data_IF_510502659581
#
_entry.id   IF_510502659581
#
_cell.length_a   1.000
_cell.length_b   1.000
_cell.length_c   1.000
_cell.angle_alpha   90.00
_cell.angle_beta   90.00
_cell.angle_gamma   90.00
#
_symmetry.space_group_name_H-M   'P 1'
#
loop_
_entity.id
_entity.type
_entity.pdbx_description
1 polymer ?
#
# COMPACT_ATOMS: atom_id res chain seq x y z
N UNK A 1 15.71 15.95 15.56
CA UNK A 1 15.01 14.75 15.35
C UNK A 1 13.85 14.70 14.23
N UNK A 2 13.77 13.69 12.97
CA UNK A 2 13.00 14.08 12.10
C UNK A 2 11.50 13.70 12.63
N UNK A 3 10.77 14.61 11.79
CA UNK A 3 9.40 15.12 12.34
C UNK A 3 8.62 13.29 11.90
N UNK A 4 7.84 13.16 12.31
CA UNK A 4 7.30 11.82 12.07
C UNK A 4 5.55 11.86 12.15
N UNK A 5 4.85 11.38 10.66
CA UNK A 5 4.01 11.57 10.45
C UNK A 5 2.43 10.45 11.30
N UNK A 6 2.08 10.01 11.60
CA UNK A 6 1.56 8.15 12.20
C UNK A 6 0.38 8.34 11.22
N UNK A 7 -0.48 9.59 10.98
CA UNK A 7 -1.75 9.30 9.75
C UNK A 7 -1.34 8.40 8.77
N UNK A 8 -2.04 8.04 8.11
CA UNK A 8 -1.35 7.58 6.60
C UNK A 8 -3.08 8.36 5.94
N UNK A 9 -4.19 9.01 6.42
CA UNK A 9 -5.12 9.76 5.84
C UNK A 9 -3.72 11.20 5.42
N UNK A 10 -3.15 11.80 6.11
CA UNK A 10 -2.65 12.81 6.44
C UNK A 10 -1.79 12.68 4.98
N UNK A 11 -1.04 11.75 4.57
CA UNK A 11 -0.33 11.82 3.87
C UNK A 11 -0.29 10.88 2.46
N UNK A 12 -1.69 10.09 2.56
CA UNK A 12 -2.64 10.39 1.53
C UNK A 12 -3.44 11.29 0.97
N UNK A 13 -3.89 12.25 1.51
CA UNK A 13 -4.69 13.56 1.46
C UNK A 13 -3.51 14.37 0.47
N UNK A 14 -2.44 14.84 1.35
CA UNK A 14 -1.61 15.99 0.98
C UNK A 14 -1.09 15.14 -0.64
N UNK A 15 -0.90 14.12 -1.13
CA UNK A 15 -0.48 13.43 -2.02
C UNK A 15 -1.37 13.98 -3.28
N UNK A 16 -2.96 13.70 -3.04
CA UNK A 16 -3.76 13.64 -3.78
C UNK A 16 -4.40 14.96 -4.44
N UNK A 17 -3.56 15.82 -3.38
CA UNK A 17 -3.61 17.53 -4.07
C UNK A 17 -2.77 17.78 -5.33
N UNK A 18 -2.12 16.91 -5.38
CA UNK A 18 -1.48 17.11 -6.85
C UNK A 18 -1.28 16.04 -7.99
N UNK A 19 -2.28 16.19 -8.80
CA UNK A 19 -2.33 15.39 -9.89
C UNK A 19 -1.18 14.18 -10.43
N UNK A 20 0.34 14.64 -10.45
CA UNK A 20 0.87 13.99 -11.04
C UNK A 20 1.70 12.62 -9.79
N UNK A 21 0.98 12.93 -8.11
CA UNK A 21 1.07 11.94 -7.61
C UNK A 21 -0.96 10.94 -7.58
N UNK A 22 -1.20 12.17 -7.62
CA UNK A 22 -3.02 11.67 -7.34
C UNK A 22 -3.29 10.57 -8.23
N UNK A 23 -2.74 10.28 -9.55
CA UNK A 23 -3.28 9.31 -10.83
C UNK A 23 -2.35 7.77 -10.55
N UNK A 24 -1.65 7.66 -8.94
CA UNK A 24 -0.63 7.20 -8.82
C UNK A 24 -1.40 6.07 -7.53
N UNK A 25 -2.67 7.12 -7.04
CA UNK A 25 -2.86 6.75 -5.69
C UNK A 25 -4.39 5.98 -5.43
N UNK A 26 -4.01 4.96 -5.13
CA UNK A 26 -5.59 3.69 -5.08
C UNK A 26 -6.38 4.40 -4.11
N UNK A 27 -7.90 4.77 -5.03
CA UNK A 27 -8.83 5.48 -4.27
C UNK A 27 -9.11 5.14 -3.21
N UNK A 28 -9.73 6.27 -2.29
CA UNK A 28 -9.75 5.76 -0.57
C UNK A 28 -10.74 6.82 -0.34
N UNK A 29 -11.40 5.60 0.86
CA UNK A 29 -12.94 6.37 1.36
C UNK A 29 -12.71 6.69 3.26
N UNK A 30 -12.95 7.02 3.69
CA UNK A 30 -13.16 7.00 5.51
C UNK A 30 -14.18 5.64 5.50
N UNK A 31 -13.46 4.78 6.82
CA UNK A 31 -14.73 3.64 6.68
C UNK A 31 -15.95 3.67 7.28
N UNK A 32 -16.33 3.25 6.80
CA UNK A 32 -18.09 2.67 7.58
C UNK A 32 -18.78 2.05 6.26
N UNK A 33 -19.74 1.73 6.22
CA UNK A 33 -20.73 0.47 5.21
C UNK A 33 -21.00 1.05 4.29
N UNK A 34 -21.73 2.32 4.01
CA UNK A 34 -21.75 2.57 2.46
C UNK A 34 -20.71 2.91 1.75
N UNK A 35 -19.86 3.36 2.39
CA UNK A 35 -18.30 3.52 1.51
C UNK A 35 -17.90 1.90 1.23
N UNK A 36 -17.73 0.89 2.17
CA UNK A 36 -16.95 -0.25 2.00
C UNK A 36 -17.68 -0.96 0.93
N UNK A 37 -19.39 -0.55 1.02
CA UNK A 37 -20.27 -1.83 -0.18
C UNK A 37 -19.95 -1.32 -1.27
N UNK A 38 -20.12 0.59 -1.36
CA UNK A 38 -19.82 1.14 -2.76
C UNK A 38 -18.89 1.00 -3.51
N UNK A 39 -17.54 0.86 -2.87
CA UNK A 39 -16.09 0.30 -3.30
C UNK A 39 -16.33 -0.77 -3.58
N UNK A 40 -16.59 -2.28 -2.64
CA UNK A 40 -16.81 -3.47 -3.02
C UNK A 40 -17.66 -3.45 -4.25
N UNK A 41 -18.54 -2.72 -4.78
CA UNK A 41 -18.94 -3.01 -5.80
C UNK A 41 -18.43 -2.35 -7.03
N UNK A 42 -17.67 -1.00 -6.74
CA UNK A 42 -16.45 -0.88 -7.86
C UNK A 42 -15.58 -1.21 -8.18
N UNK A 43 -14.87 -1.99 -7.27
CA UNK A 43 -14.01 -2.72 -7.43
C UNK A 43 -13.46 -4.18 -7.00
N UNK A 44 -14.20 -4.76 -6.58
CA UNK A 44 -14.38 -6.02 -6.75
C UNK A 44 -13.54 -6.11 -4.94
N UNK A 45 -12.76 -5.78 -4.51
CA UNK A 45 -11.80 -5.88 -3.70
C UNK A 45 -11.05 -4.68 -3.00
N UNK A 46 -11.43 -4.48 -1.98
CA UNK A 46 -10.72 -3.31 -0.88
C UNK A 46 -9.82 -3.69 0.19
N UNK A 47 -8.64 -3.01 0.85
CA UNK A 47 -8.15 -2.80 1.87
C UNK A 47 -8.51 -1.95 2.79
N UNK A 48 -9.51 -2.37 3.87
CA UNK A 48 -9.57 -1.48 5.03
C UNK A 48 -8.48 -1.69 5.88
N UNK A 49 -7.98 0.02 6.55
CA UNK A 49 -6.57 -0.31 6.73
C UNK A 49 -6.94 0.44 8.16
N UNK A 50 -6.29 0.36 9.57
CA UNK A 50 -5.86 1.65 10.74
C UNK A 50 -5.37 3.07 10.24
N UNK A 51 -6.11 4.27 10.18
CA UNK A 51 -5.53 5.27 9.92
C UNK A 51 -3.96 5.18 10.43
N UNK A 52 -4.21 5.30 11.80
CA UNK A 52 -2.42 5.32 12.35
C UNK A 52 -2.28 3.78 12.73
N UNK A 53 -1.03 3.50 12.54
CA UNK A 53 -0.56 2.06 12.65
C UNK A 53 1.03 1.93 11.64
N UNK A 54 1.16 0.45 11.88
CA UNK A 54 2.99 0.41 11.09
C UNK A 54 2.29 -1.13 11.06
N UNK A 55 3.78 -1.93 9.90
CA UNK A 55 3.79 -3.15 10.17
C UNK A 55 2.43 -4.00 9.69
N UNK A 56 1.89 -3.65 9.14
CA UNK A 56 0.78 -4.30 8.42
C UNK A 56 0.00 -4.78 9.46
N UNK A 57 -0.03 -4.41 10.58
CA UNK A 57 -0.95 -5.07 11.73
C UNK A 57 -2.55 -4.75 11.69
N UNK A 58 -3.38 -4.42 11.38
CA UNK A 58 -4.70 -4.65 11.37
C UNK A 58 -5.37 -3.84 10.23
N UNK A 59 -4.83 -4.32 9.37
CA UNK A 59 -5.05 -4.28 7.41
C UNK A 59 -5.87 -5.93 7.48
N UNK A 60 -6.95 -5.30 6.97
CA UNK A 60 -7.92 -6.74 6.25
C UNK A 60 -8.44 -6.47 5.02
N UNK A 61 -7.67 -7.14 4.06
CA UNK A 61 -8.43 -7.61 2.85
C UNK A 61 -10.10 -8.13 2.85
N UNK A 62 -10.93 -6.82 1.66
CA UNK A 62 -12.68 -7.20 1.80
C UNK A 62 -12.78 -7.85 0.18
N UNK A 63 -13.28 -8.56 -0.05
CA UNK A 63 -13.29 -8.84 -1.70
C UNK A 63 -15.34 -9.10 -1.85
N UNK A 64 -15.57 -8.98 -2.72
CA UNK A 64 -17.10 -9.10 -2.99
C UNK A 64 -17.02 -9.72 -4.72
N UNK A 65 -17.41 -10.48 -4.82
CA UNK A 65 -17.71 -11.07 -6.25
C UNK A 65 -18.65 -12.30 -6.15
N UNK A 66 -19.87 -12.40 -6.97
CA UNK A 66 -20.68 -13.24 -7.12
C UNK A 66 -21.54 -13.89 -5.94
N UNK A 67 -22.12 -12.79 -5.74
CA UNK A 67 -23.13 -12.75 -4.47
C UNK A 67 -22.63 -13.50 -2.78
N UNK A 68 -20.96 -13.31 -3.33
CA UNK A 68 -20.37 -13.64 -1.37
C UNK A 68 -19.21 -12.68 -1.51
N UNK A 69 -19.38 -12.28 -0.06
CA UNK A 69 -18.73 -11.62 0.57
C UNK A 69 -17.69 -12.36 1.65
N UNK A 70 -16.49 -11.69 0.93
CA UNK A 70 -15.08 -12.34 1.92
C UNK A 70 -14.63 -11.28 2.62
N UNK A 71 -13.90 -11.30 4.12
CA UNK A 71 -12.61 -10.67 4.51
C UNK A 71 -11.14 -11.71 4.97
N UNK A 72 -10.26 -11.04 4.86
CA UNK A 72 -9.09 -11.95 5.47
C UNK A 72 -8.56 -10.82 6.28
N UNK A 73 -8.27 -11.27 7.42
CA UNK A 73 -7.73 -10.59 8.64
C UNK A 73 -6.60 -11.75 9.08
N UNK A 74 -5.27 -11.51 8.77
CA UNK A 74 -3.85 -11.76 9.37
C UNK A 74 -4.01 -13.44 8.28
N UNK A 75 -4.33 -14.76 8.78
CA UNK A 75 -3.97 -15.65 8.03
C UNK A 75 -6.13 -16.53 8.26
N UNK A 76 -6.97 -15.61 8.97
CA UNK A 76 -8.16 -16.34 8.81
C UNK A 76 -8.96 -15.41 7.70
N UNK A 77 -9.78 -16.47 6.81
CA UNK A 77 -10.36 -15.90 5.91
C UNK A 77 -11.66 -16.39 6.27
N UNK A 78 -12.60 -15.41 6.16
CA UNK A 78 -14.32 -15.48 6.43
C UNK A 78 -14.84 -15.39 5.18
N UNK A 79 -16.03 -16.00 5.05
CA UNK A 79 -17.15 -16.01 3.91
C UNK A 79 -18.48 -15.79 4.55
N UNK A 80 -19.31 -15.10 3.97
CA UNK A 80 -20.78 -14.61 4.12
C UNK A 80 -21.64 -14.63 2.58
N UNK A 81 -22.33 -14.47 2.85
CA UNK A 81 -23.70 -14.95 1.47
C UNK A 81 -24.55 -13.41 1.31
N UNK A 82 -24.50 -12.86 2.67
CA UNK A 82 -24.93 -11.07 3.43
C UNK A 82 -23.95 -9.95 3.29
N UNK A 83 -24.01 -8.89 3.21
CA UNK A 83 -22.90 -7.50 3.22
C UNK A 83 -23.35 -7.42 4.44
N UNK A 84 -24.74 -7.31 5.25
CA UNK A 84 -24.66 -6.97 6.46
C UNK A 84 -24.14 -8.07 7.63
N UNK A 85 -23.97 -9.34 7.22
CA UNK A 85 -23.17 -10.51 8.56
C UNK A 85 -22.04 -9.96 8.17
N UNK A 86 -21.10 -9.90 6.77
CA UNK A 86 -20.16 -9.77 7.05
C UNK A 86 -19.45 -8.58 7.39
N UNK A 87 -20.33 -7.50 7.14
CA UNK A 87 -19.98 -6.09 8.11
C UNK A 87 -20.22 -6.37 9.36
N UNK A 88 -20.93 -6.86 10.23
CA UNK A 88 -21.16 -7.05 11.40
C UNK A 88 -20.45 -7.77 12.07
N UNK A 89 -19.70 -8.97 11.51
CA UNK A 89 -18.69 -9.77 11.74
C UNK A 89 -17.16 -9.59 11.47
N UNK A 90 -16.86 -8.32 10.29
CA UNK A 90 -15.47 -7.38 10.61
C UNK A 90 -15.22 -6.56 11.29
N UNK A 91 -16.55 -5.94 11.98
CA UNK A 91 -16.44 -4.85 13.42
C UNK A 91 -15.85 -5.54 14.26
N UNK A 92 -16.44 -6.71 14.71
CA UNK A 92 -15.51 -7.28 15.67
C UNK A 92 -14.77 -7.80 15.53
N UNK A 93 -14.15 -8.09 14.80
CA UNK A 93 -12.68 -8.46 14.26
C UNK A 93 -12.04 -7.33 14.17
N UNK A 94 -12.05 -6.12 13.62
CA UNK A 94 -11.46 -4.52 13.54
C UNK A 94 -11.05 -4.29 14.46
N UNK A 95 -9.74 -3.65 15.17
CA UNK A 95 -9.53 -3.42 16.49
C UNK A 95 -10.42 -1.96 16.28
N UNK A 96 -11.03 -1.37 17.58
CA UNK A 96 -11.54 -0.17 18.27
C UNK A 96 -10.37 1.33 17.76
N UNK A 97 -10.50 1.27 16.73
CA UNK A 97 -9.73 2.68 16.15
C UNK A 97 -9.84 2.83 14.94
N UNK A 98 -10.28 4.35 14.49
CA UNK A 98 -10.28 4.73 13.29
C UNK A 98 -9.67 4.10 11.78
N UNK A 99 -10.69 3.74 10.99
CA UNK A 99 -9.55 3.20 9.74
C UNK A 99 -9.79 3.89 8.43
N UNK A 100 -9.36 3.85 7.26
CA UNK A 100 -9.91 4.10 6.07
C UNK A 100 -10.13 2.81 5.03
N UNK A 101 -10.89 3.00 4.17
CA UNK A 101 -11.19 1.38 2.82
C UNK A 101 -10.20 2.56 1.95
N UNK A 102 -9.34 1.48 1.35
CA UNK A 102 -8.55 1.87 0.09
C UNK A 102 -8.89 0.63 -1.32
N UNK A 103 -8.78 1.10 -2.34
CA UNK A 103 -9.00 0.10 -3.48
C UNK A 103 -7.99 -0.62 -3.38
N UNK A 104 -8.40 -2.30 -3.79
CA UNK A 104 -7.29 -3.04 -3.85
C UNK A 104 -7.07 -2.99 -4.94
N UNK A 105 -5.38 -3.49 -5.10
CA UNK A 105 -4.69 -3.52 -6.51
C UNK A 105 -4.26 -5.27 -6.80
N UNK A 106 -4.67 -5.75 -7.68
CA UNK A 106 -3.99 -7.13 -8.22
C UNK A 106 -2.68 -6.34 -8.51
N UNK A 107 -1.55 -6.87 -7.75
CA UNK A 107 -0.46 -7.03 -8.10
C UNK A 107 0.15 -7.71 -8.57
N UNK A 108 1.10 -7.57 -9.46
CA UNK A 108 2.04 -8.41 -10.06
C UNK A 108 2.96 -9.49 -8.81
N UNK A 109 3.43 -10.81 -9.46
CA UNK A 109 2.83 -11.87 -8.62
C UNK A 109 4.63 -12.58 -9.19
N UNK A 110 5.39 -13.16 -8.23
CA UNK A 110 6.60 -13.85 -8.45
C UNK A 110 5.67 -15.68 -7.77
N UNK A 111 5.71 -16.76 -9.12
CA UNK A 111 5.04 -17.43 -8.56
C UNK A 111 3.86 -17.66 -7.19
N UNK A 112 2.28 -16.71 -7.96
CA UNK A 112 1.21 -16.74 -7.11
C UNK A 112 1.82 -15.87 -6.38
N UNK A 113 2.84 -15.36 -6.01
CA UNK A 113 2.56 -14.54 -4.34
C UNK A 113 3.08 -13.06 -4.94
N UNK A 114 2.28 -11.98 -4.35
CA UNK A 114 2.35 -10.94 -4.73
C UNK A 114 3.68 -10.35 -4.22
N UNK A 115 4.27 -9.10 -5.13
CA UNK A 115 5.22 -8.14 -4.52
C UNK A 115 4.86 -7.04 -4.60
N UNK A 116 5.19 -6.27 -3.48
CA UNK A 116 5.87 -4.58 -3.32
C UNK A 116 7.32 -3.90 -3.21
N UNK A 117 7.59 -2.65 -3.54
CA UNK A 117 8.01 -2.36 -4.08
C UNK A 117 9.03 -0.99 -2.43
N UNK A 118 10.12 -1.48 -2.22
CA UNK A 118 10.02 -0.35 -0.76
C UNK A 118 11.30 0.51 -1.17
N UNK A 119 10.81 2.08 -1.24
CA UNK A 119 11.66 3.27 -1.84
C UNK A 119 12.14 3.43 -0.77
N UNK A 120 13.45 3.78 -0.43
CA UNK A 120 14.05 4.51 1.29
C UNK A 120 14.65 5.66 0.28
N UNK A 121 14.35 6.97 1.24
CA UNK A 121 15.09 8.38 0.68
C UNK A 121 15.27 8.87 2.22
N UNK A 122 16.76 9.47 2.28
CA UNK A 122 16.65 10.28 3.62
C UNK A 122 17.60 11.42 2.78
N UNK A 123 17.05 12.86 3.91
CA UNK A 123 17.43 14.09 3.57
C UNK A 123 19.28 14.23 4.29
N UNK A 124 20.12 15.00 3.83
CA UNK A 124 21.29 14.92 4.04
C UNK A 124 21.92 16.36 3.69
N UNK A 125 22.68 17.09 4.21
CA UNK A 125 22.85 18.56 4.15
C UNK A 125 23.47 18.95 2.77
N UNK A 126 23.53 17.72 2.00
CA UNK A 126 23.44 18.30 0.57
C UNK A 126 22.00 17.61 -0.16
N UNK A 127 21.12 17.92 0.50
CA UNK A 127 19.69 17.48 -0.27
C UNK A 127 19.09 16.01 0.18
N UNK A 128 18.60 15.37 -0.51
CA UNK A 128 17.27 13.52 -0.47
C UNK A 128 17.97 12.99 -1.38
N UNK A 129 19.28 12.09 -1.02
CA UNK A 129 19.26 10.46 -1.38
C UNK A 129 18.60 9.43 -1.12
N UNK A 130 18.62 8.54 -2.58
CA UNK A 130 17.83 7.36 -2.60
C UNK A 130 19.11 6.44 -1.65
N UNK A 131 18.33 5.72 -0.81
CA UNK A 131 19.47 5.06 0.37
C UNK A 131 18.89 3.51 -0.23
N UNK A 132 17.39 2.88 -0.72
CA UNK A 132 17.27 1.98 -1.00
C UNK A 132 16.37 1.55 -2.31
N UNK A 133 16.17 0.11 -3.28
CA UNK A 133 15.05 0.31 -3.53
C UNK A 133 15.23 -1.61 -3.61
N UNK A 134 13.88 -2.20 -2.71
CA UNK A 134 14.36 -3.50 -2.79
C UNK A 134 13.08 -4.27 -2.77
N UNK A 135 12.60 -4.95 -3.73
CA UNK A 135 10.96 -5.78 -3.82
C UNK A 135 10.55 -6.94 -2.32
N UNK A 136 9.64 -6.88 -1.78
CA UNK A 136 9.55 -7.67 -0.68
C UNK A 136 7.75 -8.40 -1.20
N UNK A 137 8.46 -9.90 -1.17
CA UNK A 137 7.80 -10.54 -1.57
C UNK A 137 7.11 -11.51 -0.81
N UNK A 138 5.51 -11.53 -1.03
CA UNK A 138 5.13 -11.89 0.81
C UNK A 138 4.79 -13.41 0.69
N UNK A 139 4.75 -13.56 2.00
CA UNK A 139 5.27 -15.25 2.49
C UNK A 139 3.46 -16.05 1.78
N UNK A 140 4.36 -17.17 1.09
CA UNK A 140 2.80 -18.10 1.41
C UNK A 140 1.69 -17.97 1.86
N UNK A 141 0.73 -17.99 0.93
CA UNK A 141 -0.79 -17.85 1.80
C UNK A 141 -1.10 -16.07 2.47
N UNK A 142 -0.23 -15.41 2.54
CA UNK A 142 -0.33 -14.42 2.93
C UNK A 142 -0.88 -12.66 1.56
N UNK A 143 -1.93 -12.16 2.34
CA UNK A 143 -2.20 -11.17 1.24
C UNK A 143 -1.22 -9.78 1.39
N UNK A 144 -0.72 -10.06 2.21
CA UNK A 144 0.10 -8.48 3.02
C UNK A 144 1.55 -8.99 2.41
N UNK A 145 2.51 -8.03 2.03
CA UNK A 145 3.79 -8.15 1.49
C UNK A 145 4.67 -7.51 2.58
N UNK A 146 4.19 -7.38 3.84
CA UNK A 146 5.41 -6.90 4.93
C UNK A 146 6.21 -7.89 5.48
N UNK A 147 7.16 -7.54 4.97
CA UNK A 147 8.55 -8.36 5.76
C UNK A 147 8.46 -8.63 6.96
N UNK A 148 7.97 -8.07 8.23
CA UNK A 148 8.09 -8.01 9.06
C UNK A 148 6.78 -9.19 9.75
N UNK A 149 5.89 -9.92 8.70
CA UNK A 149 5.24 -11.19 8.40
C UNK A 149 6.08 -12.58 7.92
N UNK A 150 7.58 -12.33 7.41
CA UNK A 150 8.44 -13.18 7.24
C UNK A 150 8.38 -13.41 5.53
N UNK A 151 8.17 -11.78 5.28
CA UNK A 151 8.73 -11.99 3.65
C UNK A 151 10.13 -12.23 3.20
N UNK A 152 9.80 -12.70 1.61
CA UNK A 152 11.76 -12.83 0.89
C UNK A 152 11.83 -11.28 0.76
N UNK A 153 13.09 -10.43 0.86
CA UNK A 153 13.70 -9.33 0.49
C UNK A 153 14.68 -10.20 -0.99
N UNK A 154 13.90 -9.07 -1.92
CA UNK A 154 14.84 -9.18 -3.04
C UNK A 154 15.29 -7.70 -3.64
N UNK A 155 16.31 -7.43 -4.60
CA UNK A 155 16.87 -6.38 -5.17
C UNK A 155 16.12 -6.00 -5.61
N UNK A 156 15.69 -4.69 -6.36
CA UNK A 156 14.80 -3.86 -7.10
C UNK A 156 15.22 -4.17 -8.07
N UNK A 157 15.97 -4.96 -8.66
CA UNK A 157 16.02 -5.47 -10.01
C UNK A 157 15.64 -6.59 -10.29
N UNK A 158 16.04 -7.59 -8.97
CA UNK A 158 15.68 -9.14 -9.31
C UNK A 158 14.28 -9.13 -9.44
N UNK A 159 13.60 -8.46 -8.32
CA UNK A 159 12.00 -8.33 -8.12
C UNK A 159 11.27 -8.14 -9.07
N UNK A 160 11.59 -6.80 -10.25
CA UNK A 160 11.09 -6.89 -11.34
C UNK A 160 11.45 -7.50 -12.45
N UNK A 161 12.22 -8.22 -12.55
CA UNK A 161 12.67 -9.47 -13.59
C UNK A 161 11.93 -10.38 -13.06
N UNK A 162 11.94 -10.75 -12.21
CA UNK A 162 10.69 -12.34 -11.91
C UNK A 162 9.26 -11.97 -11.60
N UNK A 163 9.18 -10.78 -11.48
CA UNK A 163 7.45 -9.96 -11.24
C UNK A 163 7.09 -9.23 -12.81
N UNK A 164 7.35 -8.86 -13.14
CA UNK A 164 7.76 -8.50 -14.96
C UNK A 164 8.25 -7.86 -15.93
N UNK A 165 8.70 -9.85 -16.06
CA UNK A 165 9.97 -9.75 -17.15
C UNK A 165 9.62 -9.57 -18.75
N UNK A 166 8.40 -9.43 -18.76
CA UNK A 166 7.87 -8.47 -20.06
C UNK A 166 8.35 -6.85 -19.88
N UNK A 167 8.67 -6.42 -19.31
CA UNK A 167 9.08 -4.63 -18.71
C UNK A 167 10.50 -4.69 -18.73
N UNK A 168 10.94 -3.30 -19.18
CA UNK A 168 12.10 -2.83 -18.52
C UNK A 168 12.36 -2.97 -17.48
N UNK A 169 12.88 -3.40 -16.43
CA UNK A 169 13.29 -3.05 -15.09
C UNK A 169 14.00 -1.60 -15.17
N UNK A 170 15.19 -1.22 -15.90
CA UNK A 170 15.66 -0.33 -16.13
C UNK A 170 15.03 1.17 -15.85
N UNK A 171 14.15 0.66 -17.30
CA UNK A 171 13.30 1.84 -16.86
C UNK A 171 12.15 2.26 -16.04
N UNK A 172 11.75 1.15 -15.45
CA UNK A 172 10.49 1.05 -14.40
C UNK A 172 10.98 1.71 -12.76
N UNK A 173 12.42 1.39 -12.72
CA UNK A 173 13.14 1.70 -11.58
C UNK A 173 13.37 3.20 -11.67
N UNK A 174 13.93 3.80 -13.03
CA UNK A 174 13.88 5.23 -12.92
C UNK A 174 12.71 6.12 -13.10
N UNK A 175 11.43 5.47 -13.34
CA UNK A 175 10.00 5.83 -13.72
C UNK A 175 10.06 5.74 -12.07
N UNK A 176 9.45 4.45 -10.76
CA UNK A 176 9.69 4.66 -9.48
C UNK A 176 10.24 5.99 -8.67
N UNK A 177 11.72 6.16 -8.93
CA UNK A 177 12.61 6.87 -8.46
C UNK A 177 12.03 8.88 -8.73
N UNK A 178 12.41 8.90 -10.19
CA UNK A 178 11.10 10.05 -10.79
C UNK A 178 10.09 10.07 -10.02
N UNK A 179 9.07 9.72 -9.53
CA UNK A 179 7.81 9.79 -9.08
C UNK A 179 8.28 9.67 -7.38
N UNK A 180 9.03 9.09 -6.82
CA UNK A 180 9.51 9.51 -5.64
C UNK A 180 10.07 10.65 -5.26
N UNK A 181 11.15 11.22 -6.05
CA UNK A 181 11.61 12.24 -6.13
C UNK A 181 10.18 13.52 -5.98
N UNK A 182 9.57 13.39 -6.89
CA UNK A 182 8.00 14.10 -6.92
C UNK A 182 8.07 14.51 -5.65
N UNK A 183 7.38 13.37 -5.05
CA UNK A 183 6.43 12.92 -4.09
C UNK A 183 7.28 13.31 -3.12
N UNK A 184 8.53 13.11 -2.40
CA UNK A 184 9.21 13.58 -1.36
C UNK A 184 9.09 15.35 -1.07
N UNK A 185 9.30 15.81 -2.47
CA UNK A 185 8.66 17.29 -2.36
C UNK A 185 7.89 17.80 -2.27
N UNK A 186 6.99 16.88 -2.53
CA UNK A 186 5.25 17.33 -2.27
C UNK A 186 5.43 17.47 -0.22
N UNK A 187 5.45 15.82 -0.05
CA UNK A 187 5.98 15.86 1.39
C UNK A 187 6.43 16.66 2.18
N UNK A 188 7.87 17.03 1.99
CA UNK A 188 8.96 18.01 2.68
C UNK A 188 7.38 19.42 2.58
N UNK A 189 7.65 19.51 1.37
CA UNK A 189 6.69 20.97 1.10
C UNK A 189 5.21 21.01 2.35
N UNK A 190 4.39 19.86 2.45
CA UNK A 190 3.41 19.75 3.28
C UNK A 190 3.35 19.29 4.40
N UNK A 191 4.76 19.04 4.92
CA UNK A 191 5.13 18.54 6.02
C UNK A 191 6.67 18.76 6.32
N UNK A 192 6.90 19.91 6.89
CA UNK A 192 8.31 20.55 7.39
C UNK A 192 8.56 19.93 8.42
N UNK A 193 10.29 19.50 7.77
CA UNK A 193 11.32 18.88 9.32
C UNK A 193 11.04 17.53 9.22
N UNK A 194 10.37 16.80 8.08
CA UNK A 194 10.76 15.17 7.55
C UNK A 194 11.78 15.06 6.87
N UNK A 195 13.08 14.33 7.66
CA UNK A 195 14.17 14.03 7.24
C UNK A 195 14.58 12.69 6.17
N UNK A 196 13.10 11.56 6.31
CA UNK A 196 13.30 10.26 5.59
C UNK A 196 12.10 10.08 5.53
N UNK A 197 11.86 9.43 4.11
CA UNK A 197 10.77 8.60 3.57
C UNK A 197 10.65 7.32 3.24
N UNK A 198 9.74 6.41 3.47
CA UNK A 198 9.82 5.17 2.77
C UNK A 198 8.64 5.02 1.92
N UNK A 199 8.68 4.76 0.70
CA UNK A 199 7.43 4.68 -0.51
C UNK A 199 7.23 3.35 -0.40
N UNK A 200 6.07 2.51 -0.52
CA UNK A 200 5.34 1.37 -0.61
C UNK A 200 4.72 1.50 -1.74
N UNK A 201 5.68 0.53 -2.91
CA UNK A 201 4.92 0.85 -3.80
C UNK A 201 4.24 -0.32 -4.56
N UNK A 202 3.19 -0.40 -5.15
CA UNK A 202 2.66 -1.51 -5.86
C UNK A 202 3.03 -1.24 -7.48
N UNK A 203 3.06 -2.69 -8.02
CA UNK A 203 3.19 -2.83 -9.78
C UNK A 203 1.66 -3.97 -10.06
N UNK A 204 0.97 -3.23 -10.91
CA UNK A 204 -0.10 -4.09 -10.72
C UNK A 204 0.11 -5.26 -12.64
N UNK A 205 -0.05 -5.91 -12.74
CA UNK A 205 0.24 -6.43 -13.76
C UNK A 205 0.68 -6.09 -15.27
N UNK A 206 0.37 -4.92 -15.56
CA UNK A 206 0.19 -4.27 -16.72
C UNK A 206 1.70 -2.99 -16.41
N UNK A 207 2.21 -3.10 -15.04
CA UNK A 207 3.33 -2.21 -14.92
C UNK A 207 3.12 -0.75 -13.56
N UNK A 208 1.43 -0.56 -14.43
CA UNK A 208 1.29 0.86 -13.67
C UNK A 208 1.56 0.51 -12.24
N UNK A 209 2.36 2.12 -11.77
CA UNK A 209 2.84 2.28 -10.48
C UNK A 209 1.98 2.78 -9.64
N UNK A 210 1.76 2.10 -8.12
CA UNK A 210 0.32 2.59 -7.25
C UNK A 210 1.23 2.93 -6.09
N UNK A 211 1.35 3.93 -5.32
CA UNK A 211 1.43 4.26 -4.16
C UNK A 211 0.87 3.94 -3.05
N UNK A 212 1.17 2.60 -2.53
CA UNK A 212 0.16 1.97 -1.59
C UNK A 212 0.21 2.63 -0.01
N UNK A 213 1.47 3.31 0.52
CA UNK A 213 1.54 4.04 1.32
C UNK A 213 2.67 4.84 1.88
N UNK A 214 2.76 6.20 2.33
CA UNK A 214 4.16 6.41 3.09
C UNK A 214 4.89 6.85 3.78
N UNK A 215 5.77 6.31 4.14
CA UNK A 215 5.95 6.27 5.69
C UNK A 215 6.87 7.25 6.22
N UNK A 216 7.22 8.23 7.38
CA UNK A 216 7.69 9.07 8.24
C UNK A 216 9.00 8.73 8.71
N UNK A 217 8.84 7.05 9.12
CA UNK A 217 9.91 6.33 10.02
C UNK A 217 9.97 5.20 9.51
N UNK A 218 10.57 5.01 7.98
CA UNK A 218 11.03 2.97 7.81
C UNK A 218 11.92 3.03 8.13
N UNK A 219 11.48 1.92 8.70
CA UNK A 219 12.35 0.74 8.78
C UNK A 219 13.13 0.34 7.88
#
# INVERSE_FOLDING_TARGET
MSRQLASKWLKTAALLKYPVAAVHIPQTKAFNSGNLLNMLSHYGMVYIKPVVGGGGYGVIRVSGSGGAYRYTHMKITRSFTQFDQMYRSLIRVKARRRYLIQQGIHLATIQGRPIDYRVKVVKTERGWVFRSMVGRLARPGLVVTNLSKGGTMLSGRRALALSLPHISGKHKRREMRSLTLTCTHIMESQFPGVGQLGFDYGLDHSGKIWILEVNTRPQ
#
